data_IF_287575972056
#
_entry.id   IF_287575972056
#
_cell.length_a   1.000
_cell.length_b   1.000
_cell.length_c   1.000
_cell.angle_alpha   90.00
_cell.angle_beta   90.00
_cell.angle_gamma   90.00
#
_symmetry.space_group_name_H-M   'P 1'
#
loop_
_entity.id
_entity.type
_entity.pdbx_description
1 polymer ?
#
# COMPACT_ATOMS: atom_id res chain seq x y z
N UNK A 1 42.81 -36.88 24.06
CA UNK A 1 42.40 -36.19 23.53
C UNK A 1 42.19 -36.27 21.94
N UNK A 2 42.76 -37.42 20.99
CA UNK A 2 41.92 -37.99 19.53
C UNK A 2 40.51 -38.58 19.73
N UNK A 3 39.71 -38.73 20.88
CA UNK A 3 38.45 -38.89 21.30
C UNK A 3 37.60 -37.82 21.25
N UNK A 4 38.36 -36.97 22.23
CA UNK A 4 37.61 -35.53 22.49
C UNK A 4 37.26 -35.31 21.24
N UNK A 5 38.50 -34.79 20.34
CA UNK A 5 38.43 -33.77 19.04
C UNK A 5 36.85 -34.95 18.04
N UNK A 6 37.43 -35.87 18.00
CA UNK A 6 36.18 -36.68 17.48
C UNK A 6 34.71 -36.18 17.50
N UNK A 7 34.58 -36.52 18.55
CA UNK A 7 33.57 -35.90 19.74
C UNK A 7 33.07 -34.70 19.58
N UNK A 8 33.97 -33.38 19.25
CA UNK A 8 33.66 -32.20 18.79
C UNK A 8 33.44 -31.92 17.08
N UNK A 9 34.26 -32.98 16.32
CA UNK A 9 33.24 -32.48 15.39
C UNK A 9 32.44 -33.76 14.29
N UNK A 10 32.11 -34.42 15.09
CA UNK A 10 30.74 -35.13 15.52
C UNK A 10 29.71 -33.83 15.67
N UNK A 11 29.67 -33.45 16.82
CA UNK A 11 28.96 -32.13 17.15
C UNK A 11 28.59 -30.86 16.25
N UNK A 12 29.84 -30.46 15.66
CA UNK A 12 29.57 -29.94 14.67
C UNK A 12 29.19 -30.23 13.28
N UNK A 13 29.59 -31.08 13.38
CA UNK A 13 28.61 -32.08 12.07
C UNK A 13 26.92 -31.80 12.19
N UNK A 14 26.59 -32.29 13.51
CA UNK A 14 24.85 -32.24 13.40
C UNK A 14 24.70 -30.82 13.63
N UNK A 15 25.54 -29.90 14.91
CA UNK A 15 24.79 -28.71 14.47
C UNK A 15 24.71 -27.52 13.28
N UNK A 16 25.50 -28.06 12.56
CA UNK A 16 25.70 -27.41 11.06
C UNK A 16 24.63 -28.20 9.79
N UNK A 17 24.52 -29.12 10.09
CA UNK A 17 23.53 -30.04 9.34
C UNK A 17 21.77 -29.34 9.72
N UNK A 18 21.78 -29.00 10.89
CA UNK A 18 20.29 -28.09 11.55
C UNK A 18 20.25 -27.20 11.33
N UNK A 19 21.35 -26.19 11.57
CA UNK A 19 21.52 -25.43 10.66
C UNK A 19 21.23 -24.68 9.09
N UNK A 20 21.72 -25.87 8.39
CA UNK A 20 21.53 -25.69 6.97
C UNK A 20 20.41 -25.89 6.58
N UNK A 21 19.51 -26.83 7.22
CA UNK A 21 18.55 -27.37 7.12
C UNK A 21 17.46 -26.02 7.58
N UNK A 22 17.19 -26.31 8.49
CA UNK A 22 16.27 -24.45 9.14
C UNK A 22 16.87 -23.35 8.10
N UNK A 23 17.67 -23.05 7.93
CA UNK A 23 18.51 -22.11 6.95
C UNK A 23 17.39 -22.38 5.58
N UNK A 24 17.62 -23.75 4.78
CA UNK A 24 17.18 -24.13 3.36
C UNK A 24 15.28 -23.55 3.53
N UNK A 25 15.06 -24.04 4.57
CA UNK A 25 13.76 -24.33 5.00
C UNK A 25 13.17 -22.47 5.01
N UNK A 26 13.81 -21.80 5.60
CA UNK A 26 13.22 -20.41 5.56
C UNK A 26 13.36 -19.78 4.27
N UNK A 27 14.52 -20.08 3.72
CA UNK A 27 14.78 -19.82 2.29
C UNK A 27 13.90 -19.84 1.21
N UNK A 28 13.09 -21.69 0.99
CA UNK A 28 11.68 -21.56 0.30
C UNK A 28 10.78 -21.22 0.48
N UNK A 29 10.15 -20.83 1.90
CA UNK A 29 9.07 -20.34 2.71
C UNK A 29 9.81 -18.77 2.08
N UNK A 30 10.31 -18.13 1.91
CA UNK A 30 10.62 -16.47 1.64
C UNK A 30 10.43 -16.91 -0.17
N UNK A 31 11.01 -17.72 -0.72
CA UNK A 31 10.77 -17.84 -1.93
C UNK A 31 9.39 -18.11 -2.51
N UNK A 32 8.76 -18.78 -1.57
CA UNK A 32 7.27 -19.06 -1.88
C UNK A 32 6.29 -17.83 -1.33
N UNK A 33 6.52 -16.93 -0.72
CA UNK A 33 6.15 -15.68 0.10
C UNK A 33 6.23 -14.87 -1.05
N UNK A 34 7.44 -14.73 -1.55
CA UNK A 34 7.85 -13.43 -2.77
C UNK A 34 6.90 -13.34 -3.97
N UNK A 35 6.55 -15.08 -4.72
CA UNK A 35 6.10 -15.46 -5.65
C UNK A 35 4.73 -15.48 -5.36
N UNK A 36 4.52 -15.60 -4.26
CA UNK A 36 2.73 -15.30 -4.11
C UNK A 36 2.55 -13.67 -4.20
N UNK A 37 2.96 -13.05 -3.84
CA UNK A 37 3.05 -11.43 -3.89
C UNK A 37 3.34 -11.14 -5.11
N UNK A 38 4.37 -11.47 -6.03
CA UNK A 38 4.56 -10.96 -7.79
C UNK A 38 3.37 -10.92 -7.82
N UNK A 39 2.41 -12.11 -8.31
CA UNK A 39 0.72 -11.46 -9.03
C UNK A 39 0.04 -10.04 -8.56
N UNK A 40 0.38 -10.46 -7.42
CA UNK A 40 -0.44 -9.41 -6.43
C UNK A 40 0.40 -7.95 -6.44
N UNK A 41 1.37 -7.76 -6.82
CA UNK A 41 1.92 -6.74 -7.06
C UNK A 41 1.52 -6.12 -8.75
N UNK A 42 1.52 -6.92 -9.33
CA UNK A 42 1.89 -6.57 -10.91
C UNK A 42 0.24 -6.26 -11.02
N UNK A 43 -1.32 -6.87 -9.96
CA UNK A 43 -2.29 -6.85 -10.69
C UNK A 43 -2.63 -5.06 -10.14
N UNK A 44 -2.20 -5.34 -8.61
CA UNK A 44 -2.14 -3.60 -7.50
C UNK A 44 -1.67 -2.61 -8.72
N UNK A 45 -0.87 -3.08 -9.67
CA UNK A 45 0.20 -1.55 -10.28
C UNK A 45 -0.79 -1.57 -11.68
N UNK A 46 -0.98 -2.48 -12.25
CA UNK A 46 -2.10 -2.24 -13.07
C UNK A 46 -3.36 -1.65 -13.16
N UNK A 47 -4.57 -2.12 -11.89
CA UNK A 47 -5.36 -1.49 -11.38
C UNK A 47 -5.60 0.08 -10.44
N UNK A 48 -3.76 0.53 -10.29
CA UNK A 48 -3.88 1.83 -9.95
C UNK A 48 -3.36 2.50 -11.37
N UNK A 49 -2.91 1.94 -12.54
CA UNK A 49 -2.85 2.77 -13.72
C UNK A 49 -4.11 3.05 -14.03
N UNK A 50 -5.11 2.47 -13.99
CA UNK A 50 -6.46 2.16 -14.69
C UNK A 50 -6.60 3.83 -13.65
N UNK A 51 -6.95 3.55 -12.20
CA UNK A 51 -7.40 4.24 -11.77
C UNK A 51 -6.92 5.94 -12.13
N UNK A 52 -5.53 6.25 -12.26
CA UNK A 52 -4.76 6.95 -12.66
C UNK A 52 -5.51 7.52 -13.46
N UNK A 53 -5.88 7.09 -14.41
CA UNK A 53 -6.50 7.09 -15.66
C UNK A 53 -7.72 7.22 -15.65
N UNK A 54 -8.26 6.95 -14.98
CA UNK A 54 -9.91 7.31 -15.62
C UNK A 54 -10.07 8.27 -14.57
N UNK A 55 -9.40 8.46 -13.34
CA UNK A 55 -9.74 9.48 -12.57
C UNK A 55 -8.64 11.06 -12.91
N UNK A 56 -8.51 10.79 -14.02
CA UNK A 56 -7.36 12.27 -14.55
C UNK A 56 -8.42 13.04 -14.77
N UNK A 57 -7.83 14.80 -14.35
CA UNK A 57 -8.85 15.45 -14.85
C UNK A 57 -9.68 15.67 -16.60
N UNK A 58 -8.60 15.51 -17.29
CA UNK A 58 -9.29 14.80 -18.48
C UNK A 58 -9.99 14.28 -18.76
N UNK A 59 -10.05 12.96 -18.05
CA UNK A 59 -10.94 11.78 -18.48
C UNK A 59 -12.36 12.03 -17.32
N UNK A 60 -12.14 12.90 -16.43
CA UNK A 60 -13.38 13.05 -15.48
C UNK A 60 -14.05 14.29 -16.21
N UNK A 61 -13.66 15.29 -16.66
CA UNK A 61 -14.32 16.42 -18.15
C UNK A 61 -14.68 15.41 -19.42
N UNK A 62 -14.15 14.65 -19.71
CA UNK A 62 -14.58 13.78 -20.83
C UNK A 62 -15.75 12.89 -20.65
N UNK A 63 -15.86 12.16 -19.20
CA UNK A 63 -17.09 11.70 -18.74
C UNK A 63 -18.34 12.41 -18.24
N UNK A 64 -17.75 13.68 -17.63
CA UNK A 64 -18.69 14.50 -17.52
C UNK A 64 -19.67 15.18 -18.60
N UNK A 65 -18.64 15.05 -19.74
CA UNK A 65 -19.61 15.72 -20.75
C UNK A 65 -20.52 14.69 -21.53
N UNK A 66 -19.92 13.25 -21.36
CA UNK A 66 -20.54 12.25 -22.56
C UNK A 66 -21.67 12.11 -21.56
N UNK A 67 -21.84 12.00 -20.38
CA UNK A 67 -22.80 11.09 -19.31
C UNK A 67 -23.75 11.81 -18.65
N UNK A 68 -23.37 13.62 -18.41
CA UNK A 68 -24.42 13.89 -17.31
C UNK A 68 -24.65 15.30 -18.61
N UNK A 69 -25.94 15.58 -18.56
CA UNK A 69 -26.53 16.39 -19.36
C UNK A 69 -26.31 18.14 -18.80
N UNK A 70 -25.82 18.31 -17.72
CA UNK A 70 -25.58 19.43 -17.15
C UNK A 70 -23.99 19.42 -17.35
N UNK A 71 -23.71 20.86 -17.71
CA UNK A 71 -22.21 22.00 -17.41
C UNK A 71 -21.99 21.73 -16.08
N UNK A 72 -20.80 21.42 -15.96
CA UNK A 72 -20.04 21.67 -14.41
C UNK A 72 -20.23 23.57 -14.45
N UNK A 73 -20.44 23.30 -13.26
CA UNK A 73 -20.30 24.88 -12.43
C UNK A 73 -19.40 24.89 -11.58
N UNK A 74 -18.35 26.04 -12.23
CA UNK A 74 -17.49 26.65 -10.92
C UNK A 74 -18.02 27.12 -9.70
N UNK A 75 -17.18 25.95 -8.63
CA UNK A 75 -17.35 26.35 -7.45
C UNK A 75 -16.22 27.49 -6.52
N UNK A 76 -16.45 28.83 -6.07
CA UNK A 76 -15.14 28.84 -5.21
C UNK A 76 -14.68 27.84 -4.39
N UNK A 77 -13.47 27.12 -3.92
CA UNK A 77 -13.01 26.69 -3.22
C UNK A 77 -13.59 26.90 -1.83
N UNK A 78 -13.70 28.37 -1.36
CA UNK A 78 -13.58 29.18 0.01
C UNK A 78 -15.77 28.68 -0.54
N UNK A 79 -16.45 28.42 -0.60
CA UNK A 79 -17.43 28.06 -0.38
C UNK A 79 -18.18 27.07 -0.23
N UNK A 80 -17.17 25.68 0.17
CA UNK A 80 -17.24 24.24 0.17
C UNK A 80 -16.37 24.34 1.83
N UNK A 81 -17.75 23.69 2.56
CA UNK A 81 -17.46 23.99 3.80
C UNK A 81 -17.34 22.13 3.70
N UNK A 82 -16.52 21.80 5.32
CA UNK A 82 -16.30 20.22 5.71
C UNK A 82 -17.45 20.21 7.43
N UNK A 83 -17.94 19.15 7.18
CA UNK A 83 -18.19 18.91 8.38
C UNK A 83 -17.73 17.85 8.90
N UNK A 84 -17.60 18.29 10.30
CA UNK A 84 -17.00 16.69 11.52
C UNK A 84 -17.81 16.55 12.05
N UNK A 85 -18.43 15.15 12.17
CA UNK A 85 -19.13 14.60 13.32
C UNK A 85 -18.84 14.01 14.30
N UNK A 86 -19.08 14.76 15.54
CA UNK A 86 -18.46 14.29 16.84
C UNK A 86 -19.24 13.96 17.76
N UNK A 87 -19.88 12.53 17.58
CA UNK A 87 -20.47 11.75 18.12
C UNK A 87 -22.01 12.19 18.04
N UNK A 88 -22.61 13.41 19.04
CA UNK A 88 -24.14 13.62 18.49
C UNK A 88 -23.85 15.09 18.35
N UNK A 89 -22.47 15.82 18.05
CA UNK A 89 -22.41 16.98 17.23
C UNK A 89 -21.68 17.04 16.18
N UNK A 90 -22.92 18.11 15.13
CA UNK A 90 -22.00 18.18 13.95
C UNK A 90 -21.16 19.40 14.05
N UNK A 91 -19.84 19.80 13.73
CA UNK A 91 -19.19 20.60 13.40
C UNK A 91 -19.15 21.02 12.17
N UNK A 92 -19.07 22.66 11.77
CA UNK A 92 -19.04 22.67 10.06
C UNK A 92 -18.17 23.82 10.30
N UNK A 93 -17.13 23.19 9.68
CA UNK A 93 -16.16 24.35 9.32
C UNK A 93 -15.51 24.84 7.84
N UNK A 94 -14.94 25.62 7.35
CA UNK A 94 -14.47 26.39 5.94
C UNK A 94 -13.43 25.26 5.48
N UNK A 95 -13.30 24.16 4.55
CA UNK A 95 -12.81 23.54 4.19
C UNK A 95 -11.40 23.75 3.98
N UNK A 96 -11.27 25.44 3.42
CA UNK A 96 -9.97 25.81 3.19
C UNK A 96 -10.34 27.50 4.12
N UNK A 97 -9.14 27.56 5.16
CA UNK A 97 -9.06 28.82 6.16
C UNK A 97 -8.55 29.80 5.28
N UNK A 98 -9.50 31.07 4.75
CA UNK A 98 -9.05 31.95 4.50
C UNK A 98 -7.44 32.38 5.09
N UNK A 99 -6.03 32.53 4.44
CA UNK A 99 -5.19 32.72 4.88
C UNK A 99 -5.13 34.17 5.50
N UNK A 100 -5.39 34.16 6.55
CA UNK A 100 -5.80 36.11 7.24
C UNK A 100 -4.13 36.52 7.01
N UNK A 101 -3.63 36.87 5.94
CA UNK A 101 -2.76 37.77 5.83
C UNK A 101 -3.24 39.05 5.43
N UNK A 102 -3.03 40.09 7.13
CA UNK A 102 -2.94 41.46 6.87
C UNK A 102 -1.72 41.86 5.87
#
# INVERSE_FOLDING_TARGET
MKQLVLTVIFVLILITSLVKNSTKEIEDQIFAIKENIRPLKAEREDVLLEFNYLSSPEKLVQYQTQYFEKDLIKIEITNIKEIIENNETLEINNLISKYSNE
#
